data_IF_223452274048
#
_entry.id   IF_223452274048
#
_cell.length_a   1.000
_cell.length_b   1.000
_cell.length_c   1.000
_cell.angle_alpha   90.00
_cell.angle_beta   90.00
_cell.angle_gamma   90.00
#
_symmetry.space_group_name_H-M   'P 1'
#
loop_
_entity.id
_entity.type
_entity.pdbx_description
1 polymer ?
#
# COMPACT_ATOMS: atom_id res chain seq x y z
N UNK A 1 21.83 -5.58 28.69
CA UNK A 1 22.11 -5.56 26.92
C UNK A 1 20.62 -6.78 26.55
N UNK A 2 19.51 -6.06 26.54
CA UNK A 2 18.47 -7.25 25.87
C UNK A 2 18.20 -7.23 24.56
N UNK A 3 18.56 -8.41 24.60
CA UNK A 3 17.86 -9.20 22.67
C UNK A 3 16.14 -8.68 22.29
N UNK A 4 16.49 -7.23 22.35
CA UNK A 4 15.61 -7.54 21.37
C UNK A 4 15.45 -7.90 20.11
N UNK A 5 15.16 -8.78 19.36
CA UNK A 5 14.76 -9.68 18.22
C UNK A 5 13.90 -9.08 17.98
N UNK A 6 13.66 -7.58 17.46
CA UNK A 6 12.08 -6.75 17.00
C UNK A 6 12.07 -7.54 15.97
N UNK A 7 11.13 -8.33 15.41
CA UNK A 7 10.88 -9.34 14.56
C UNK A 7 11.51 -8.20 13.17
N UNK A 8 12.39 -8.73 12.26
CA UNK A 8 12.15 -8.30 10.95
C UNK A 8 11.51 -8.09 10.15
N UNK A 9 9.77 -7.65 10.09
CA UNK A 9 8.57 -7.76 9.24
C UNK A 9 8.93 -6.96 8.16
N UNK A 10 9.27 -7.69 6.72
CA UNK A 10 9.30 -6.63 6.36
C UNK A 10 8.35 -6.82 5.02
N UNK A 11 7.01 -7.67 5.65
CA UNK A 11 5.79 -8.02 5.03
C UNK A 11 4.92 -7.39 6.43
N UNK A 12 3.69 -6.80 5.72
CA UNK A 12 2.85 -5.72 6.61
C UNK A 12 1.31 -6.31 6.20
N UNK A 13 0.70 -6.47 6.50
CA UNK A 13 -0.60 -7.18 6.47
C UNK A 13 -2.05 -6.20 7.08
N UNK A 14 -2.93 -5.79 6.13
CA UNK A 14 -4.22 -5.94 7.05
C UNK A 14 -5.23 -6.43 6.00
N UNK A 15 -6.15 -7.10 6.44
CA UNK A 15 -7.25 -7.89 6.11
C UNK A 15 -8.45 -7.40 6.97
N UNK A 16 -9.54 -6.85 5.53
CA UNK A 16 -10.35 -6.02 5.59
C UNK A 16 -11.30 -6.97 5.64
N UNK A 17 -12.57 -7.20 6.45
CA UNK A 17 -13.99 -7.74 5.76
C UNK A 17 -14.96 -6.84 4.78
N UNK A 18 -14.69 -6.93 4.11
CA UNK A 18 -15.26 -6.54 2.67
C UNK A 18 -15.37 -7.29 1.68
N UNK A 19 -16.47 -7.55 1.20
CA UNK A 19 -16.60 -8.48 -0.29
C UNK A 19 -16.29 -7.39 -1.16
N UNK A 20 -15.49 -7.77 -2.36
CA UNK A 20 -15.51 -7.07 -3.31
C UNK A 20 -14.71 -7.55 -4.70
N UNK A 21 -15.18 -7.33 -5.72
CA UNK A 21 -14.48 -8.37 -6.83
C UNK A 21 -13.24 -7.63 -7.59
N UNK A 22 -12.44 -8.38 -8.00
CA UNK A 22 -11.02 -7.47 -8.91
C UNK A 22 -11.71 -6.32 -9.38
N UNK A 23 -12.69 -6.25 -10.15
CA UNK A 23 -13.41 -5.64 -11.07
C UNK A 23 -13.58 -4.14 -10.33
N UNK A 24 -14.17 -4.71 -9.43
CA UNK A 24 -14.25 -3.51 -7.92
C UNK A 24 -13.08 -2.40 -7.95
N UNK A 25 -12.12 -3.14 -7.24
CA UNK A 25 -10.54 -2.50 -7.16
C UNK A 25 -10.19 -2.02 -8.12
N UNK A 26 -9.89 -2.77 -9.34
CA UNK A 26 -9.29 -1.93 -10.49
C UNK A 26 -10.21 -0.72 -10.80
N UNK A 27 -11.09 -0.65 -10.75
CA UNK A 27 -11.98 0.36 -11.10
C UNK A 27 -12.21 1.38 -10.25
N UNK A 28 -12.05 1.41 -9.07
CA UNK A 28 -11.82 2.43 -8.01
C UNK A 28 -10.84 2.94 -7.31
N UNK A 29 -9.81 2.14 -7.78
CA UNK A 29 -8.12 2.40 -6.78
C UNK A 29 -7.49 2.57 -8.23
N UNK A 30 -6.90 3.64 -8.93
CA UNK A 30 -6.09 4.51 -9.90
C UNK A 30 -5.42 5.34 -9.25
N UNK A 31 -4.14 5.90 -10.03
CA UNK A 31 -3.75 6.84 -9.55
C UNK A 31 -4.34 8.42 -9.08
N UNK A 32 -5.12 8.73 -9.84
CA UNK A 32 -6.26 9.92 -9.38
C UNK A 32 -7.08 9.98 -8.33
N UNK A 33 -7.37 8.79 -7.99
CA UNK A 33 -8.10 8.23 -6.69
C UNK A 33 -7.70 7.69 -5.77
N UNK A 34 -6.39 8.30 -5.28
CA UNK A 34 -5.46 7.93 -4.23
C UNK A 34 -5.79 8.60 -2.90
N UNK A 35 -6.43 10.07 -3.51
CA UNK A 35 -6.46 10.65 -2.43
C UNK A 35 -8.29 10.42 -1.53
N UNK A 36 -8.83 9.42 -2.63
CA UNK A 36 -10.04 9.40 -1.82
C UNK A 36 -10.22 8.73 -0.67
N UNK A 37 -8.69 7.26 -0.53
CA UNK A 37 -7.99 6.23 0.47
C UNK A 37 -7.45 6.71 1.53
N UNK A 38 -6.67 8.09 1.15
CA UNK A 38 -5.62 8.65 1.72
C UNK A 38 -5.33 9.63 2.57
N UNK A 39 -5.06 10.06 2.58
CA UNK A 39 -4.64 11.61 3.91
C UNK A 39 -3.57 12.35 3.22
N UNK A 40 -2.40 11.81 3.24
CA UNK A 40 -1.61 12.09 2.86
C UNK A 40 -0.55 11.66 1.73
N UNK A 41 -1.44 10.89 1.08
CA UNK A 41 -1.09 11.01 -0.81
C UNK A 41 -1.58 11.73 -1.77
N UNK A 42 -1.36 12.33 -2.69
CA UNK A 42 -1.90 13.75 -3.29
C UNK A 42 -1.31 13.22 -4.54
N UNK A 43 -1.92 13.11 -5.77
CA UNK A 43 -1.50 12.93 -7.38
C UNK A 43 -0.79 14.21 -7.84
N UNK A 44 0.03 14.03 -7.93
CA UNK A 44 0.51 15.28 -8.71
C UNK A 44 0.57 15.17 -10.27
N UNK A 45 0.78 14.57 -11.07
CA UNK A 45 0.73 14.59 -12.25
C UNK A 45 1.28 13.09 -13.10
N UNK A 46 1.24 12.86 -14.11
CA UNK A 46 1.23 11.36 -14.85
C UNK A 46 2.68 11.32 -15.23
N UNK A 47 3.84 10.11 -15.57
CA UNK A 47 4.84 10.44 -16.15
C UNK A 47 5.02 8.86 -17.04
N UNK A 48 4.74 9.43 -18.48
CA UNK A 48 4.91 7.86 -18.75
C UNK A 48 3.79 6.90 -18.77
N UNK A 49 4.43 5.53 -17.91
CA UNK A 49 3.45 4.68 -17.34
C UNK A 49 3.06 4.66 -15.81
N UNK A 50 3.61 5.59 -15.33
CA UNK A 50 3.66 5.95 -14.15
C UNK A 50 2.93 7.44 -13.53
N UNK A 51 3.27 7.81 -12.39
CA UNK A 51 2.37 8.71 -12.11
C UNK A 51 3.53 9.52 -10.62
N UNK A 52 3.47 11.05 -10.09
CA UNK A 52 4.12 11.35 -9.52
C UNK A 52 3.03 11.64 -8.31
N UNK A 53 3.44 11.87 -7.25
CA UNK A 53 2.56 11.38 -6.26
C UNK A 53 3.70 12.60 -4.63
N UNK A 54 2.73 13.27 -3.81
CA UNK A 54 3.46 13.44 -2.65
C UNK A 54 2.86 11.89 -1.87
N UNK A 55 3.82 12.13 -0.93
CA UNK A 55 2.98 10.73 -0.01
C UNK A 55 3.71 11.69 2.11
N UNK A 56 3.75 10.62 2.65
CA UNK A 56 4.25 11.18 3.77
C UNK A 56 5.92 11.06 3.72
N UNK A 57 6.49 10.35 3.19
CA UNK A 57 7.99 10.56 3.20
C UNK A 57 8.38 11.14 2.03
N UNK A 58 7.63 12.10 1.43
CA UNK A 58 7.82 13.12 -0.02
C UNK A 58 7.54 12.85 -1.19
N UNK A 59 7.78 13.55 -2.03
CA UNK A 59 7.34 13.10 -3.48
C UNK A 59 8.06 11.68 -4.09
N UNK A 60 7.51 10.51 -4.53
CA UNK A 60 8.07 9.76 -5.21
C UNK A 60 7.46 9.28 -6.82
N UNK A 61 8.21 8.75 -7.82
CA UNK A 61 7.51 8.39 -8.85
C UNK A 61 6.56 6.97 -8.91
N UNK A 62 5.93 6.50 -8.76
CA UNK A 62 4.94 5.78 -8.77
C UNK A 62 4.65 4.67 -9.88
N UNK A 63 5.20 3.27 -9.82
CA UNK A 63 4.21 2.78 -10.73
C UNK A 63 2.91 1.78 -9.87
N UNK A 64 2.01 2.19 -11.44
CA UNK A 64 0.76 1.19 -10.79
C UNK A 64 0.47 0.22 -11.72
N UNK A 65 0.33 -0.88 -11.64
CA UNK A 65 -0.08 -2.36 -12.47
C UNK A 65 -1.75 -2.54 -12.08
N UNK A 66 -2.37 -3.36 -12.98
CA UNK A 66 -3.45 -3.73 -12.41
C UNK A 66 -2.92 -5.36 -12.77
N UNK A 67 -3.34 -6.06 -11.44
CA UNK A 67 -2.50 -7.36 -11.40
C UNK A 67 -3.83 -8.44 -10.89
N UNK A 68 -3.69 -9.88 -11.21
CA UNK A 68 -4.82 -10.62 -10.69
C UNK A 68 -5.29 -10.54 -9.36
N UNK A 69 -6.59 -10.14 -8.80
CA UNK A 69 -7.03 -10.02 -8.06
C UNK A 69 -7.39 -8.48 -7.41
N UNK A 70 -6.48 -7.31 -8.30
CA UNK A 70 -6.44 -5.91 -7.93
C UNK A 70 -5.22 -5.51 -8.30
N UNK A 71 -4.68 -4.54 -7.55
CA UNK A 71 -3.80 -3.21 -8.02
C UNK A 71 -2.51 -3.27 -7.49
N UNK A 72 -1.57 -2.77 -8.03
CA UNK A 72 -0.01 -2.65 -7.06
C UNK A 72 0.75 -1.35 -7.59
N UNK A 73 1.28 -1.20 -6.01
CA UNK A 73 2.11 0.16 -7.01
C UNK A 73 3.28 0.04 -6.05
N UNK A 74 4.15 0.80 -6.47
CA UNK A 74 5.87 0.79 -6.21
C UNK A 74 6.64 2.35 -5.70
N UNK A 75 7.11 2.37 -5.42
CA UNK A 75 8.06 3.54 -5.08
C UNK A 75 8.80 3.02 -5.68
N UNK A 76 9.10 3.87 -7.26
CA UNK A 76 10.71 3.36 -8.02
C UNK A 76 11.81 4.12 -7.38
N UNK A 77 11.76 4.78 -6.50
CA UNK A 77 13.05 6.26 -6.34
C UNK A 77 12.86 5.92 -4.78
N UNK A 78 12.17 4.86 -4.31
CA UNK A 78 12.17 4.70 -2.88
C UNK A 78 13.31 3.89 -2.21
N UNK A 79 14.43 3.79 -1.47
CA UNK A 79 15.90 3.06 -0.97
C UNK A 79 15.36 2.28 -0.02
N UNK A 80 13.95 2.39 0.20
CA UNK A 80 13.51 0.92 0.72
C UNK A 80 12.71 -0.30 -0.35
N UNK A 81 12.97 0.39 -1.47
CA UNK A 81 11.57 -0.68 -2.34
C UNK A 81 10.75 -0.61 -1.81
N UNK A 82 9.85 0.13 -1.33
CA UNK A 82 8.39 -0.28 -0.98
C UNK A 82 7.03 -0.15 -1.70
N UNK A 83 6.52 -1.67 -1.48
CA UNK A 83 5.53 -1.32 -2.53
C UNK A 83 4.63 -1.93 -1.67
N UNK A 84 3.08 -1.82 -2.58
CA UNK A 84 1.77 -2.44 -1.57
C UNK A 84 0.81 -2.69 -3.02
N UNK A 85 0.22 -3.76 -2.19
CA UNK A 85 -0.67 -4.42 -3.25
C UNK A 85 -1.74 -4.50 -2.57
N UNK A 86 -3.29 -4.27 -3.46
CA UNK A 86 -4.59 -4.35 -3.07
C UNK A 86 -5.73 -5.12 -3.80
N UNK A 87 -5.76 -6.24 -2.92
CA UNK A 87 -6.32 -7.48 -3.39
C UNK A 87 -7.91 -8.10 -3.09
N UNK A 88 -8.22 -8.47 -3.94
CA UNK A 88 -9.98 -9.02 -3.09
C UNK A 88 -9.81 -10.43 -2.53
N UNK A 89 -8.64 -10.36 -1.82
CA UNK A 89 -8.38 -11.89 -1.40
C UNK A 89 -8.01 -13.29 -2.00
N UNK A 90 -7.18 -14.03 -1.97
CA UNK A 90 -6.94 -15.63 -2.27
C UNK A 90 -6.96 -16.21 -0.64
N UNK A 91 -7.34 -17.71 -0.64
CA UNK A 91 -7.16 -18.40 -0.12
C UNK A 91 -6.13 -18.40 0.85
N UNK A 92 -5.69 -17.89 2.29
CA UNK A 92 -7.40 -18.29 2.98
C UNK A 92 -8.08 -17.01 3.28
N UNK A 93 -7.97 -16.06 2.86
CA UNK A 93 -8.74 -15.13 2.67
C UNK A 93 -9.74 -14.42 2.15
N UNK A 94 -10.10 -15.76 1.36
CA UNK A 94 -11.47 -15.41 0.09
C UNK A 94 -12.62 -14.35 0.79
N UNK A 95 -12.90 -13.37 -0.29
CA UNK A 95 -13.91 -12.32 -0.51
C UNK A 95 -13.84 -11.35 0.82
N UNK A 96 -12.23 -11.30 1.23
CA UNK A 96 -11.60 -10.15 2.13
C UNK A 96 -10.83 -8.53 1.21
N UNK A 97 -10.93 -7.91 1.79
CA UNK A 97 -9.86 -6.85 0.65
C UNK A 97 -8.71 -7.52 1.66
N UNK A 98 -7.40 -7.79 1.00
CA UNK A 98 -5.93 -7.54 0.87
C UNK A 98 -4.94 -6.74 1.23
N UNK A 99 -4.89 -5.77 1.92
CA UNK A 99 -3.94 -4.50 1.56
C UNK A 99 -2.48 -5.43 2.83
N UNK A 100 -1.31 -5.42 1.61
CA UNK A 100 -0.71 -5.87 1.63
C UNK A 100 1.11 -5.13 1.35
N UNK A 101 1.93 -4.78 2.22
CA UNK A 101 2.73 -3.47 1.93
C UNK A 101 4.26 -4.27 2.26
N UNK A 102 5.23 -4.20 1.60
CA UNK A 102 6.73 -5.04 1.47
C UNK A 102 7.72 -4.15 1.67
N UNK A 103 8.89 -4.19 2.13
CA UNK A 103 9.96 -3.40 1.82
C UNK A 103 11.16 -4.23 1.76
N UNK A 104 12.57 -4.19 1.05
CA UNK A 104 13.77 -4.99 1.26
C UNK A 104 14.13 -4.04 2.10
N UNK A 105 14.65 -4.52 2.94
CA UNK A 105 15.67 -3.95 4.32
C UNK A 105 15.92 -5.21 5.21
N UNK A 106 17.18 -4.88 5.53
CA UNK A 106 17.60 -6.20 6.68
C UNK A 106 17.09 -5.39 7.79
N UNK A 107 17.71 -4.37 7.97
CA UNK A 107 17.46 -3.72 9.81
C UNK A 107 16.94 -2.33 8.85
N UNK A 108 15.87 -1.97 10.35
CA UNK A 108 15.26 -0.37 9.80
C UNK A 108 14.74 0.25 11.11
N UNK A 109 14.86 1.80 11.45
CA UNK A 109 14.70 2.25 12.76
C UNK A 109 13.65 1.74 12.47
N UNK A 110 12.97 1.89 14.49
CA UNK A 110 11.48 2.12 14.76
C UNK A 110 10.70 2.62 14.16
N UNK A 111 11.13 3.77 13.60
CA UNK A 111 10.17 4.54 13.65
C UNK A 111 9.56 4.69 11.63
N UNK A 112 10.46 4.10 11.23
CA UNK A 112 10.04 4.31 9.80
C UNK A 112 9.20 2.84 10.07
N UNK A 113 9.39 1.67 11.01
CA UNK A 113 7.98 0.90 10.76
C UNK A 113 6.65 1.26 11.42
N UNK A 114 6.58 2.33 12.60
CA UNK A 114 5.52 3.15 12.46
C UNK A 114 5.09 4.19 11.55
N UNK A 115 5.54 4.81 10.94
CA UNK A 115 4.86 5.35 9.55
C UNK A 115 4.57 4.48 8.14
N UNK A 116 4.91 3.27 8.61
CA UNK A 116 4.76 1.57 7.91
C UNK A 116 3.11 1.60 7.98
N UNK A 117 3.04 2.02 9.74
CA UNK A 117 1.89 1.21 10.24
C UNK A 117 0.88 2.38 9.79
N UNK A 118 1.45 3.64 9.88
CA UNK A 118 0.43 4.42 10.20
C UNK A 118 -0.14 4.54 8.51
N UNK A 119 0.89 4.56 7.19
CA UNK A 119 0.50 4.88 6.29
C UNK A 119 -0.59 3.45 5.75
N UNK A 120 -0.68 2.50 6.74
CA UNK A 120 -1.58 1.23 6.38
C UNK A 120 -3.17 1.66 6.53
N UNK A 121 -2.87 2.14 7.84
CA UNK A 121 -4.10 2.43 9.16
C UNK A 121 -4.78 3.59 7.64
N UNK A 122 -4.12 4.42 7.47
CA UNK A 122 -4.80 5.35 5.90
C UNK A 122 -5.69 4.91 5.47
N UNK A 123 -5.05 3.55 4.50
CA UNK A 123 -5.46 2.87 3.19
C UNK A 123 -6.22 1.96 3.49
N UNK A 124 -6.18 1.79 5.09
CA UNK A 124 -7.30 0.99 5.66
C UNK A 124 -8.92 1.44 5.66
N UNK A 125 -8.75 2.80 6.38
CA UNK A 125 -9.81 3.56 6.77
C UNK A 125 -10.53 4.01 5.57
N UNK A 126 -9.59 4.39 4.49
CA UNK A 126 -10.26 4.92 2.94
C UNK A 126 -10.23 3.92 2.32
N UNK A 127 -10.03 2.18 2.81
CA UNK A 127 -11.20 0.82 1.72
C UNK A 127 -12.11 0.51 2.79
N UNK A 128 -12.33 0.96 4.02
CA UNK A 128 -13.49 0.64 4.71
C UNK A 128 -14.78 1.55 4.83
N UNK A 129 -13.85 3.18 4.39
CA UNK A 129 -15.33 3.83 3.71
C UNK A 129 -15.84 3.73 2.21
N UNK A 130 -14.82 3.57 1.35
CA UNK A 130 -15.18 3.64 0.51
C UNK A 130 -15.62 2.52 -0.85
N UNK A 131 -15.78 1.11 0.08
CA UNK A 131 -16.00 -0.05 -0.04
C UNK A 131 -17.36 -0.55 0.97
#
# INVERSE_FOLDING_TARGET
>A
MFNQIKENNMEFFRIIDKQVSEEQIQNKIHPQSIADFTQTMMFLENIGNNFMSLTLWGEFNISYDKINGGVRFALLDCPNALTWTITNGFPPENNKIVLHCTINRIQKPIEFIEEIEEFLEEWEDGLNRTF
#
